data_IF_670069211241
#
_entry.id   IF_670069211241
#
_cell.length_a   1.000
_cell.length_b   1.000
_cell.length_c   1.000
_cell.angle_alpha   90.00
_cell.angle_beta   90.00
_cell.angle_gamma   90.00
#
_symmetry.space_group_name_H-M   'P 1'
#
loop_
_entity.id
_entity.type
_entity.pdbx_description
1 polymer ?
#
# COMPACT_ATOMS: atom_id res chain seq x y z
N UNK A 1 -10.70 5.39 -2.80
CA UNK A 1 -10.24 5.13 -4.34
C UNK A 1 -11.02 5.98 -5.20
N UNK A 2 -12.39 6.48 -5.51
CA UNK A 2 -12.98 7.86 -6.28
C UNK A 2 -11.62 8.67 -6.76
N UNK A 3 -11.49 9.48 -5.58
CA UNK A 3 -10.31 10.63 -5.44
C UNK A 3 -9.07 10.28 -6.19
N UNK A 4 -8.58 9.19 -6.34
CA UNK A 4 -7.01 8.72 -7.05
C UNK A 4 -7.74 8.50 -8.20
N UNK A 5 -8.57 7.68 -8.13
CA UNK A 5 -9.27 7.51 -9.58
C UNK A 5 -9.32 8.95 -10.69
N UNK A 6 -10.33 9.80 -9.88
CA UNK A 6 -10.65 10.74 -10.17
C UNK A 6 -9.34 12.10 -10.52
N UNK A 7 -8.32 12.16 -10.59
CA UNK A 7 -6.87 11.99 -10.28
C UNK A 7 -6.40 11.74 -11.91
N UNK A 8 -6.55 10.60 -12.49
CA UNK A 8 -5.71 9.98 -13.05
C UNK A 8 -5.23 8.50 -12.61
N UNK A 9 -5.31 8.48 -11.82
CA UNK A 9 -3.90 7.53 -10.56
C UNK A 9 -4.67 6.42 -11.16
N UNK A 10 -3.68 5.12 -11.57
CA UNK A 10 -4.41 3.70 -11.76
C UNK A 10 -3.92 3.04 -10.23
N UNK A 11 -4.74 2.39 -10.04
CA UNK A 11 -4.74 1.75 -8.78
C UNK A 11 -5.10 0.49 -8.90
N UNK A 12 -3.94 -0.40 -7.78
CA UNK A 12 -3.74 -1.76 -7.92
C UNK A 12 -4.04 -1.93 -6.25
N UNK A 13 -5.04 -2.79 -5.96
CA UNK A 13 -4.76 -3.31 -4.35
C UNK A 13 -5.35 -4.87 -4.28
N UNK A 14 -4.84 -5.24 -3.11
CA UNK A 14 -4.98 -6.31 -2.52
C UNK A 14 -5.26 -6.66 -1.00
N UNK A 15 -6.54 -7.46 -0.70
CA UNK A 15 -6.88 -7.30 0.73
C UNK A 15 -7.17 -8.71 0.93
N UNK A 16 -6.42 -9.51 1.93
CA UNK A 16 -6.42 -11.19 2.30
C UNK A 16 -8.35 -11.66 2.44
N UNK A 17 -8.81 -10.83 2.92
CA UNK A 17 -10.45 -11.18 2.94
C UNK A 17 -11.19 -10.30 2.43
N UNK A 18 -11.21 -9.35 2.16
CA UNK A 18 -12.04 -8.13 1.19
C UNK A 18 -12.33 -8.63 -0.26
N UNK A 19 -11.60 -9.23 -0.86
CA UNK A 19 -11.45 -9.08 -2.29
C UNK A 19 -12.25 -9.61 -3.20
N UNK A 20 -12.65 -10.76 -2.69
CA UNK A 20 -13.97 -11.20 -3.74
C UNK A 20 -15.36 -9.99 -3.31
N UNK A 21 -15.59 -9.30 -2.51
CA UNK A 21 -16.61 -8.45 -2.12
C UNK A 21 -16.62 -7.02 -2.29
N UNK A 22 -15.01 -6.70 -2.73
CA UNK A 22 -14.92 -5.30 -3.01
C UNK A 22 -14.54 -5.65 -4.58
N UNK A 23 -13.98 -6.32 -5.22
CA UNK A 23 -13.82 -6.21 -6.83
C UNK A 23 -15.00 -6.00 -7.46
N UNK A 24 -16.15 -6.25 -7.39
CA UNK A 24 -17.35 -5.73 -7.88
C UNK A 24 -17.62 -4.09 -7.73
N UNK A 25 -17.55 -3.73 -6.56
CA UNK A 25 -17.40 -2.36 -5.97
C UNK A 25 -16.45 -1.58 -6.74
N UNK A 26 -15.69 -1.93 -7.54
CA UNK A 26 -14.47 -1.24 -7.76
C UNK A 26 -13.92 -1.16 -8.89
N UNK A 27 -14.81 -1.27 -10.30
CA UNK A 27 -14.25 -1.79 -11.50
C UNK A 27 -12.95 -1.31 -11.93
N UNK A 28 -12.74 0.38 -11.17
CA UNK A 28 -11.18 0.53 -11.79
C UNK A 28 -10.18 0.48 -11.26
N UNK A 29 -10.06 -0.54 -10.44
CA UNK A 29 -8.75 -0.47 -9.87
C UNK A 29 -8.53 -2.15 -9.72
N UNK A 30 -7.55 -2.24 -10.10
CA UNK A 30 -6.63 -4.20 -10.58
C UNK A 30 -6.90 -4.74 -9.35
N UNK A 31 -7.40 -5.72 -8.86
CA UNK A 31 -7.09 -6.90 -7.87
C UNK A 31 -5.99 -7.83 -8.58
N UNK A 32 -4.81 -7.62 -7.08
CA UNK A 32 -3.95 -8.86 -7.26
C UNK A 32 -4.25 -9.94 -6.42
N UNK A 33 -2.74 -10.80 -6.82
CA UNK A 33 -2.93 -11.86 -5.53
C UNK A 33 -2.23 -11.49 -4.38
N UNK A 34 -1.42 -10.74 -4.16
CA UNK A 34 -0.76 -10.58 -2.98
C UNK A 34 -0.02 -8.88 -2.94
N UNK A 35 0.46 -8.43 -1.52
CA UNK A 35 0.81 -7.35 -1.34
C UNK A 35 2.30 -6.50 -2.32
N UNK A 36 3.08 -8.26 -2.80
CA UNK A 36 4.26 -7.71 -3.51
C UNK A 36 3.50 -7.53 -4.94
N UNK A 37 2.69 -7.97 -5.67
CA UNK A 37 2.10 -7.66 -6.79
C UNK A 37 1.39 -6.54 -6.52
N UNK A 38 1.02 -5.38 -5.45
CA UNK A 38 0.33 -4.27 -5.67
C UNK A 38 1.28 -3.25 -5.21
N UNK A 39 2.36 -3.54 -4.86
CA UNK A 39 3.64 -2.81 -4.69
C UNK A 39 4.42 -2.49 -6.36
N UNK A 40 4.44 -3.78 -6.75
CA UNK A 40 5.46 -3.71 -8.24
C UNK A 40 4.94 -2.70 -8.84
N UNK A 41 5.87 -1.71 -9.12
CA UNK A 41 5.80 -0.90 -10.39
C UNK A 41 5.25 0.23 -9.67
N UNK A 42 4.42 0.25 -8.30
CA UNK A 42 3.88 1.34 -7.90
C UNK A 42 5.05 2.75 -7.24
N UNK A 43 4.45 4.17 -7.60
CA UNK A 43 4.95 5.27 -7.24
C UNK A 43 4.72 5.07 -5.49
N UNK A 44 3.60 4.83 -5.46
CA UNK A 44 3.25 5.07 -3.91
C UNK A 44 2.24 4.10 -3.35
N UNK A 45 2.92 3.10 -2.44
CA UNK A 45 1.79 1.74 -1.57
C UNK A 45 1.46 2.85 -0.71
N UNK A 46 0.03 2.13 -0.41
CA UNK A 46 -1.52 2.82 0.77
C UNK A 46 -1.66 2.13 1.57
N UNK A 47 -1.28 1.95 3.14
CA UNK A 47 -1.56 0.92 3.87
C UNK A 47 -3.62 1.22 4.65
N UNK A 48 -4.48 1.15 4.42
CA UNK A 48 -5.74 0.74 4.79
C UNK A 48 -5.91 0.05 5.51
N UNK A 49 -5.52 -0.88 5.92
CA UNK A 49 -6.01 -2.62 6.62
C UNK A 49 -5.08 -2.99 7.44
N UNK A 50 -5.71 -3.32 9.08
CA UNK A 50 -4.07 -3.82 9.65
C UNK A 50 -4.50 -5.01 9.86
N UNK A 51 -4.42 -6.31 8.79
CA UNK A 51 -4.32 -7.31 8.64
C UNK A 51 -3.15 -8.08 9.22
N UNK A 52 -2.75 -8.81 10.25
CA UNK A 52 -1.35 -9.16 10.17
C UNK A 52 -0.58 -9.71 9.63
N UNK A 53 -0.79 -10.13 8.32
CA UNK A 53 0.00 -10.61 7.13
C UNK A 53 0.94 -9.53 7.14
N UNK A 54 0.26 -8.30 6.64
CA UNK A 54 0.84 -7.12 6.33
C UNK A 54 2.17 -6.35 7.61
N UNK A 55 2.03 -6.89 8.26
CA UNK A 55 3.03 -6.80 9.86
C UNK A 55 4.21 -7.83 9.53
N UNK A 56 3.68 -8.67 8.89
CA UNK A 56 5.21 -9.33 8.51
C UNK A 56 5.49 -9.42 7.11
N UNK A 57 5.65 -8.85 6.06
CA UNK A 57 5.73 -8.12 4.83
C UNK A 57 7.67 -7.76 5.08
N UNK A 58 8.27 -8.19 3.86
CA UNK A 58 9.66 -7.38 3.56
C UNK A 58 9.86 -6.16 3.17
N UNK A 59 9.64 -5.30 3.88
CA UNK A 59 9.42 -4.11 3.52
C UNK A 59 10.79 -3.68 2.53
N UNK A 60 12.05 -3.94 2.62
CA UNK A 60 13.25 -3.89 1.20
C UNK A 60 12.61 -4.57 0.25
N UNK A 61 12.00 -5.88 0.10
CA UNK A 61 11.63 -6.19 -0.88
C UNK A 61 10.44 -5.39 -1.70
N UNK A 62 9.35 -4.55 -0.92
CA UNK A 62 8.37 -3.91 -1.46
C UNK A 62 9.35 -2.58 -2.23
N UNK A 63 10.10 -2.07 -1.33
CA UNK A 63 10.71 -0.39 -1.53
C UNK A 63 11.24 -0.91 -3.13
N UNK A 64 12.10 -1.91 -3.26
CA UNK A 64 12.90 -2.78 -4.29
C UNK A 64 12.26 -2.95 -5.33
N UNK A 65 10.87 -2.97 -5.23
CA UNK A 65 10.22 -3.00 -6.43
C UNK A 65 9.25 -1.49 -7.18
N UNK A 66 9.18 -1.06 -6.53
CA UNK A 66 8.33 0.27 -6.43
C UNK A 66 9.36 0.99 -7.39
N UNK A 67 8.62 2.24 -8.00
CA UNK A 67 9.16 2.83 -9.07
C UNK A 67 9.25 4.40 -7.78
N UNK A 68 8.46 4.56 -7.11
CA UNK A 68 9.71 5.45 -6.03
C UNK A 68 8.96 4.82 -4.62
N UNK A 69 9.75 4.56 -3.60
CA UNK A 69 9.54 3.90 -2.40
C UNK A 69 8.58 5.34 -1.31
N UNK A 70 7.43 5.22 -2.04
CA UNK A 70 6.71 6.21 -0.97
C UNK A 70 5.60 5.13 -0.10
N UNK A 71 5.56 5.19 1.32
CA UNK A 71 4.67 4.94 1.83
C UNK A 71 3.85 5.18 3.26
N UNK A 72 2.23 5.31 2.52
CA UNK A 72 1.21 5.77 3.74
C UNK A 72 0.74 4.86 4.36
N UNK A 73 1.19 4.91 5.91
CA UNK A 73 0.70 4.34 6.98
C UNK A 73 -0.72 4.56 7.16
N UNK A 74 -1.93 4.26 7.26
CA UNK A 74 -2.75 4.83 7.83
C UNK A 74 -3.33 4.13 9.03
N UNK A 75 -2.49 2.94 9.71
CA UNK A 75 -3.08 2.52 10.70
C UNK A 75 -2.20 2.24 11.25
N UNK A 76 -0.92 2.79 11.35
CA UNK A 76 0.51 3.01 12.17
C UNK A 76 0.55 1.63 12.63
N UNK A 77 1.16 0.71 12.06
CA UNK A 77 1.50 -0.52 11.87
C UNK A 77 3.44 -0.75 11.57
N UNK A 78 3.80 0.05 11.12
CA UNK A 78 5.18 0.11 10.50
C UNK A 78 5.93 1.23 11.37
N UNK A 79 6.69 1.14 12.06
CA UNK A 79 7.68 2.29 12.77
C UNK A 79 8.11 3.23 11.85
N UNK A 80 8.33 4.44 11.89
CA UNK A 80 9.25 4.86 10.96
C UNK A 80 10.79 4.79 10.90
N UNK A 81 11.18 4.40 11.75
CA UNK A 81 12.71 4.01 11.69
C UNK A 81 12.95 2.68 10.37
N UNK A 82 11.90 1.74 11.00
CA UNK A 82 12.03 0.37 10.08
C UNK A 82 11.59 0.91 8.54
N UNK A 83 10.74 1.31 8.41
CA UNK A 83 10.39 2.09 7.24
C UNK A 83 11.35 2.71 6.43
N UNK A 84 12.11 3.62 7.32
CA UNK A 84 12.85 4.63 6.15
C UNK A 84 14.63 3.76 6.52
N UNK A 85 14.80 2.45 7.31
CA UNK A 85 15.92 1.68 7.05
C UNK A 85 15.73 0.68 6.02
N UNK A 86 14.24 0.73 5.48
CA UNK A 86 14.20 -0.47 4.70
C UNK A 86 14.18 0.85 3.12
N UNK A 87 14.37 1.69 3.00
CA UNK A 87 13.98 2.72 1.98
C UNK A 87 13.22 3.27 1.19
N UNK A 88 12.11 3.51 2.37
CA UNK A 88 10.74 4.29 2.19
C UNK A 88 11.15 5.94 2.82
N UNK A 89 10.09 6.67 1.98
CA UNK A 89 9.80 7.92 2.47
C UNK A 89 8.49 7.72 3.33
N UNK A 90 8.13 7.25 4.93
CA UNK A 90 6.80 7.31 5.34
C UNK A 90 6.31 8.11 5.73
N UNK A 91 4.62 8.19 5.32
CA UNK A 91 3.88 8.99 5.81
C UNK A 91 2.83 8.43 6.67
N UNK A 92 2.66 8.85 8.20
CA UNK A 92 1.37 8.70 8.88
C UNK A 92 0.57 9.26 9.10
N UNK A 93 -0.92 8.85 9.63
CA UNK A 93 -1.69 9.92 10.73
C UNK A 93 -1.04 10.10 11.86
N UNK A 94 -1.80 11.08 12.47
CA UNK A 94 -1.82 11.32 13.75
C UNK A 94 -0.16 11.93 13.61
N UNK A 95 0.75 12.16 13.29
CA UNK A 95 1.87 12.30 13.50
C UNK A 95 2.32 14.11 12.74
N UNK A 96 2.99 14.98 13.51
CA UNK A 96 3.30 16.22 13.01
C UNK A 96 4.57 15.65 11.96
N UNK A 97 4.29 16.10 10.98
CA UNK A 97 5.28 16.34 9.62
C UNK A 97 6.25 17.48 10.03
#
# INVERSE_FOLDING_TARGET
MQALEDAGAKVVAYDPEGMEVAAPMMPGVTMVKDAYEAAAGADVLVLVTEWDIFRALDLKRLAASMVQPVLVDLRNIYPVAEATEAGFAITRVGQKG
#
